data_IF_181307378292
#
_entry.id   IF_181307378292
#
_cell.length_a   1.000
_cell.length_b   1.000
_cell.length_c   1.000
_cell.angle_alpha   90.00
_cell.angle_beta   90.00
_cell.angle_gamma   90.00
#
_symmetry.space_group_name_H-M   'P 1'
#
loop_
_entity.id
_entity.type
_entity.pdbx_description
1 polymer ?
#
# COMPACT_ATOMS: atom_id res chain seq x y z
N UNK A 1 0.77 -10.26 -13.27
CA UNK A 1 -0.47 -9.35 -13.40
C UNK A 1 -1.02 -9.22 -12.60
N UNK A 2 -1.18 -8.33 -11.05
CA UNK A 2 -1.94 -8.25 -10.57
C UNK A 2 -3.00 -7.54 -10.26
N UNK A 3 -3.97 -8.10 -9.89
CA UNK A 3 -5.44 -8.01 -9.92
C UNK A 3 -5.86 -7.53 -8.22
N UNK A 4 -5.03 -6.33 -7.95
CA UNK A 4 -5.89 -5.50 -6.76
C UNK A 4 -6.94 -4.61 -7.32
N UNK A 5 -8.29 -4.57 -6.65
CA UNK A 5 -9.12 -3.76 -6.84
C UNK A 5 -8.96 -2.57 -5.88
N UNK A 6 -8.70 -1.30 -7.05
CA UNK A 6 -8.57 -0.20 -6.22
C UNK A 6 -9.84 0.75 -6.47
N UNK A 7 -10.60 1.11 -5.60
CA UNK A 7 -11.97 1.70 -5.23
C UNK A 7 -10.99 3.61 -4.82
N UNK A 8 -12.13 4.39 -4.91
CA UNK A 8 -11.76 5.78 -4.78
C UNK A 8 -11.52 5.57 -3.50
N UNK A 9 -12.34 5.15 -2.45
CA UNK A 9 -12.36 5.52 -1.28
C UNK A 9 -10.97 4.98 -0.93
N UNK A 10 -10.79 3.87 -1.25
CA UNK A 10 -9.35 3.53 -1.01
C UNK A 10 -7.82 4.31 -1.08
N UNK A 11 -8.27 4.47 -2.30
CA UNK A 11 -7.04 5.54 -3.07
C UNK A 11 -6.73 6.78 -1.76
N UNK A 12 -7.98 7.47 -1.74
CA UNK A 12 -8.25 8.78 -0.78
C UNK A 12 -8.07 8.18 0.53
N UNK A 13 -8.42 6.91 1.52
CA UNK A 13 -7.44 6.64 2.54
C UNK A 13 -6.02 7.06 2.96
N UNK A 14 -5.29 5.98 1.51
CA UNK A 14 -4.13 5.70 1.17
C UNK A 14 -3.41 7.28 0.55
N UNK A 15 -3.88 8.16 -0.01
CA UNK A 15 -3.57 9.61 0.28
C UNK A 15 -3.61 10.55 2.06
N UNK A 16 -4.37 10.14 2.25
CA UNK A 16 -4.47 10.32 3.93
C UNK A 16 -3.55 9.79 4.74
N UNK A 17 -3.01 8.58 4.42
CA UNK A 17 -2.48 7.91 5.27
C UNK A 17 -1.00 8.17 5.30
N UNK A 18 -0.32 8.38 3.99
CA UNK A 18 0.93 7.83 3.01
C UNK A 18 2.06 8.68 4.12
N UNK A 19 1.63 9.77 4.73
CA UNK A 19 2.21 10.62 5.30
C UNK A 19 1.91 10.62 7.25
N UNK A 20 0.86 9.70 7.75
CA UNK A 20 0.43 9.59 8.89
C UNK A 20 1.13 8.60 9.58
N UNK A 21 1.96 7.85 9.53
CA UNK A 21 2.28 6.52 9.83
C UNK A 21 3.49 6.57 10.15
N UNK A 22 3.61 6.39 11.84
CA UNK A 22 5.46 6.35 12.16
C UNK A 22 6.47 5.54 11.69
N UNK A 23 5.94 4.26 11.14
CA UNK A 23 7.44 3.64 10.12
C UNK A 23 7.39 3.92 8.58
N UNK A 24 8.90 4.19 8.80
CA UNK A 24 8.63 4.35 6.96
C UNK A 24 9.08 3.53 6.05
N UNK A 25 8.60 2.23 6.74
CA UNK A 25 8.42 1.18 5.59
C UNK A 25 7.21 1.09 4.96
N UNK A 26 6.03 1.66 6.27
CA UNK A 26 4.82 1.32 5.87
C UNK A 26 4.18 2.78 5.53
N UNK A 27 4.82 3.79 5.73
CA UNK A 27 4.74 4.90 4.84
C UNK A 27 5.06 4.52 3.17
N UNK A 28 6.30 4.02 3.14
CA UNK A 28 6.38 3.68 1.55
C UNK A 28 6.02 2.61 1.19
N UNK A 29 4.80 1.61 1.82
CA UNK A 29 4.62 0.76 1.34
C UNK A 29 2.95 1.63 0.84
N UNK A 30 2.53 2.40 1.90
CA UNK A 30 1.53 3.01 1.22
C UNK A 30 1.46 4.17 0.07
N UNK A 31 2.41 4.68 -0.14
CA UNK A 31 2.73 5.25 -1.13
C UNK A 31 2.75 4.64 -2.84
N UNK A 32 3.66 3.51 -2.74
CA UNK A 32 3.50 2.72 -3.50
C UNK A 32 2.38 2.22 -4.72
N UNK A 33 1.29 1.83 -3.27
CA UNK A 33 0.14 1.77 -3.17
C UNK A 33 -1.22 2.94 -3.74
N UNK A 34 -0.98 3.68 -3.66
CA UNK A 34 -1.24 5.00 -3.71
C UNK A 34 -1.07 5.33 -5.28
N UNK A 35 0.34 5.39 -5.63
CA UNK A 35 0.91 5.58 -7.37
C UNK A 35 0.15 4.49 -8.28
N UNK A 36 0.38 3.02 -7.31
CA UNK A 36 0.11 1.94 -7.98
C UNK A 36 -2.01 1.91 -8.25
N UNK A 37 -2.45 2.55 -7.53
CA UNK A 37 -3.78 2.62 -7.49
C UNK A 37 -4.44 4.07 -8.67
N UNK A 38 -3.47 5.03 -8.88
CA UNK A 38 -3.25 6.05 -9.87
C UNK A 38 -3.49 5.66 -10.65
N UNK A 39 -2.61 4.45 -11.46
CA UNK A 39 -2.15 3.54 -12.32
C UNK A 39 -1.17 4.18 -13.03
N UNK A 40 -0.41 4.27 -12.04
CA UNK A 40 1.20 4.43 -13.11
C UNK A 40 2.15 3.70 -12.77
N UNK A 41 2.80 3.52 -13.49
CA UNK A 41 3.64 2.62 -14.37
C UNK A 41 4.78 2.05 -13.19
N UNK A 42 4.76 0.74 -13.36
CA UNK A 42 5.48 0.02 -11.82
C UNK A 42 7.20 0.58 -12.47
N UNK A 43 7.93 1.25 -13.36
CA UNK A 43 9.22 1.80 -13.54
C UNK A 43 9.04 3.32 -12.55
N UNK A 44 8.34 3.98 -12.88
CA UNK A 44 7.83 5.16 -12.56
C UNK A 44 7.45 4.97 -10.73
N UNK A 45 6.95 3.86 -10.07
CA UNK A 45 6.57 3.97 -8.86
C UNK A 45 8.14 3.89 -8.17
N UNK A 46 9.15 2.77 -9.07
CA UNK A 46 10.16 2.10 -8.48
C UNK A 46 10.71 3.59 -8.36
N UNK A 47 11.11 4.46 -9.45
CA UNK A 47 12.03 5.78 -9.01
C UNK A 47 11.43 6.60 -7.95
N UNK A 48 9.77 6.78 -8.18
CA UNK A 48 9.05 7.88 -7.21
C UNK A 48 10.17 7.21 -5.85
N UNK A 49 9.51 6.03 -5.29
CA UNK A 49 10.05 5.63 -4.02
C UNK A 49 11.26 5.06 -3.30
N UNK A 50 12.05 4.84 -5.06
CA UNK A 50 13.19 4.47 -4.67
C UNK A 50 13.34 3.25 -4.16
N UNK A 51 12.70 2.08 -4.66
CA UNK A 51 13.03 0.40 -4.43
C UNK A 51 12.66 0.05 -5.84
N UNK A 52 13.24 -1.57 -5.34
CA UNK A 52 13.87 -2.36 -6.29
C UNK A 52 12.45 -3.27 -6.83
N UNK A 53 12.56 -4.02 -7.87
CA UNK A 53 11.42 -4.29 -8.46
C UNK A 53 10.85 -5.62 -7.70
N UNK A 54 11.72 -6.35 -6.74
CA UNK A 54 11.52 -7.77 -6.17
C UNK A 54 10.65 -6.64 -4.97
N UNK A 55 10.61 -5.76 -4.22
CA UNK A 55 10.13 -4.84 -3.39
C UNK A 55 9.05 -4.55 -3.54
N UNK A 56 8.80 -3.95 -5.18
CA UNK A 56 7.67 -3.47 -5.12
C UNK A 56 6.41 -4.70 -5.61
N UNK A 57 7.33 -5.90 -6.15
CA UNK A 57 6.27 -7.03 -6.34
C UNK A 57 5.77 -7.91 -5.06
N UNK A 58 6.59 -8.13 -4.04
CA UNK A 58 6.63 -8.09 -2.36
C UNK A 58 5.56 -7.33 -2.33
N UNK A 59 5.00 -5.96 -2.01
CA UNK A 59 4.45 -5.13 -1.54
C UNK A 59 2.93 -5.70 -2.02
N UNK A 60 2.71 -5.90 -3.61
CA UNK A 60 1.40 -5.97 -4.32
C UNK A 60 1.22 -7.06 -4.30
N UNK A 61 2.22 -7.98 -3.94
CA UNK A 61 1.42 -9.69 -3.76
C UNK A 61 1.00 -9.82 -2.43
N UNK A 62 1.57 -9.57 -0.93
CA UNK A 62 1.03 -9.23 0.25
C UNK A 62 -0.18 -8.74 0.01
N UNK A 63 -0.67 -7.78 -0.67
CA UNK A 63 -2.03 -7.29 -1.14
C UNK A 63 -2.66 -8.26 -1.61
N UNK A 64 -2.48 -8.62 -2.92
CA UNK A 64 -3.12 -9.86 -3.60
C UNK A 64 -3.31 -10.84 -2.75
N UNK A 65 -2.69 -11.70 -2.02
CA UNK A 65 -2.67 -12.44 -0.71
C UNK A 65 -3.63 -12.64 -0.19
N UNK A 66 -4.19 -11.19 0.22
CA UNK A 66 -5.23 -11.10 1.31
C UNK A 66 -6.38 -11.21 0.81
N UNK A 67 -6.70 -10.93 -0.39
CA UNK A 67 -8.23 -10.45 -1.39
C UNK A 67 -8.92 -9.50 -0.84
N UNK A 68 -8.22 -8.67 -0.62
CA UNK A 68 -8.71 -7.44 0.50
C UNK A 68 -8.46 -6.62 -0.32
N UNK A 69 -9.56 -5.53 -0.42
CA UNK A 69 -9.73 -4.26 -0.82
C UNK A 69 -8.83 -3.24 -0.30
N UNK A 70 -8.14 -2.40 -1.01
CA UNK A 70 -6.83 -1.64 -0.39
C UNK A 70 -7.62 -1.03 0.86
N UNK A 71 -9.04 -0.53 1.24
CA UNK A 71 -9.84 -0.43 2.14
C UNK A 71 -9.50 -1.57 3.40
N UNK A 72 -9.63 -2.78 2.92
CA UNK A 72 -9.11 -3.98 4.00
C UNK A 72 -8.28 -4.21 4.47
N UNK A 73 -7.25 -3.84 3.27
CA UNK A 73 -5.67 -3.68 4.04
C UNK A 73 -5.42 -2.63 4.73
N UNK A 74 -5.71 -1.61 4.73
CA UNK A 74 -6.05 -0.10 5.54
C UNK A 74 -6.15 -0.56 6.84
N UNK A 75 -7.32 -1.38 7.23
CA UNK A 75 -8.15 -1.49 7.95
C UNK A 75 -7.17 -2.43 8.86
N UNK A 76 -6.63 -3.36 8.21
CA UNK A 76 -5.79 -4.99 8.42
C UNK A 76 -4.05 -4.32 9.29
N UNK A 77 -3.72 -3.23 8.77
CA UNK A 77 -2.59 -3.01 8.95
C UNK A 77 -2.76 -2.31 10.12
N UNK A 78 -3.60 -1.08 10.28
CA UNK A 78 -3.62 -0.58 11.20
C UNK A 78 -3.80 -1.29 12.79
N UNK A 79 -4.74 -2.58 12.58
CA UNK A 79 -4.73 -3.51 13.94
C UNK A 79 -3.11 -4.43 13.76
N UNK A 80 -2.36 -4.07 12.64
CA UNK A 80 -1.33 -5.25 12.47
C UNK A 80 0.37 -4.37 13.26
N UNK A 81 0.07 -3.08 13.67
CA UNK A 81 1.26 -2.68 14.19
C UNK A 81 0.92 -1.36 15.56
N UNK A 82 -0.08 -1.62 16.56
CA UNK A 82 0.22 -0.90 17.45
C UNK A 82 -1.43 -1.23 18.02
N UNK A 83 -2.13 -2.20 18.23
CA UNK A 83 -3.34 -2.63 19.17
C UNK A 83 -2.41 -4.28 19.66
N UNK A 84 -1.99 -3.28 20.71
CA UNK A 84 -1.90 -5.11 22.09
C UNK A 84 -3.21 -4.44 22.67
N UNK A 85 -4.13 -5.21 22.84
CA UNK A 85 -5.54 -4.55 22.92
C UNK A 85 -5.12 -5.12 24.47
N UNK A 86 -5.70 -4.13 25.58
CA UNK A 86 -5.77 -4.32 26.94
C UNK A 86 -6.63 -5.82 27.39
#
# INVERSE_FOLDING_TARGET
MIRIAFTREGIDALERERYNHRNPKAQRRREVLYLKGLGQPNNQIKESCGISGPTLAGYLTRIQLRSATVNEVLVLEKNSWGVRKP
#
